data_IF_669690746148
#
_entry.id   IF_669690746148
#
_cell.length_a   1.000
_cell.length_b   1.000
_cell.length_c   1.000
_cell.angle_alpha   90.00
_cell.angle_beta   90.00
_cell.angle_gamma   90.00
#
_symmetry.space_group_name_H-M   'P 1'
#
loop_
_entity.id
_entity.type
_entity.pdbx_description
1 polymer ?
#
# COMPACT_ATOMS: atom_id res chain seq x y z
N UNK A 1 10.03 -16.96 -3.55
CA UNK A 1 10.35 -15.16 -3.16
C UNK A 1 10.43 -14.89 -1.74
N UNK A 2 10.96 -14.05 -1.46
CA UNK A 2 10.81 -13.50 0.02
C UNK A 2 9.89 -11.83 0.40
N UNK A 3 9.61 -12.07 0.94
CA UNK A 3 8.05 -10.66 1.45
C UNK A 3 9.07 -10.48 2.60
N UNK A 4 9.42 -9.13 2.78
CA UNK A 4 9.88 -8.09 3.57
C UNK A 4 8.45 -6.87 4.03
N UNK A 5 7.87 -7.45 4.94
CA UNK A 5 6.81 -6.60 5.58
C UNK A 5 6.72 -5.88 6.91
N UNK A 6 6.28 -4.77 7.47
CA UNK A 6 6.09 -3.75 8.42
C UNK A 6 5.43 -2.62 8.22
N UNK A 7 5.38 -2.21 9.42
CA UNK A 7 4.79 -0.78 9.71
C UNK A 7 5.93 0.67 9.11
N UNK A 8 5.35 1.44 9.02
CA UNK A 8 6.17 3.22 8.45
C UNK A 8 6.90 3.00 9.49
N UNK A 9 8.19 3.60 8.90
CA UNK A 9 9.21 3.64 10.08
C UNK A 9 9.79 2.75 10.77
N UNK A 10 9.26 1.29 10.05
CA UNK A 10 10.34 0.26 10.74
C UNK A 10 11.59 0.03 9.93
N UNK A 11 11.89 0.20 8.87
CA UNK A 11 12.89 0.18 8.13
C UNK A 11 12.83 -0.94 7.52
N UNK A 12 11.65 -1.40 7.08
CA UNK A 12 12.25 -2.71 5.62
C UNK A 12 12.54 -2.24 4.46
N UNK A 13 12.34 -0.91 4.21
CA UNK A 13 13.12 -1.11 2.75
C UNK A 13 14.29 -0.82 2.94
N UNK A 14 14.89 -0.47 3.77
CA UNK A 14 16.84 -0.40 3.67
C UNK A 14 17.40 -2.66 3.75
N UNK A 15 16.37 -2.97 4.45
CA UNK A 15 16.67 -4.64 5.12
C UNK A 15 16.08 -5.07 3.66
N UNK A 16 15.41 -5.09 2.56
CA UNK A 16 14.69 -5.33 1.95
C UNK A 16 15.93 -5.25 0.56
N UNK A 17 16.53 -4.20 0.77
CA UNK A 17 17.64 -3.58 -0.41
C UNK A 17 18.67 -3.85 -0.03
N UNK A 18 19.63 -4.49 1.62
CA UNK A 18 20.77 -5.05 1.82
C UNK A 18 20.32 -6.46 1.11
N UNK A 19 19.27 -7.57 1.36
CA UNK A 19 18.92 -8.93 1.27
C UNK A 19 18.69 -8.75 -0.52
N UNK A 20 18.16 -7.85 -1.15
CA UNK A 20 18.49 -8.05 -2.83
C UNK A 20 20.06 -8.50 -3.44
N UNK A 21 20.59 -6.64 -2.59
CA UNK A 21 21.85 -6.71 -3.02
C UNK A 21 22.57 -8.13 -2.79
N UNK A 22 22.77 -8.76 -1.69
CA UNK A 22 23.32 -10.41 -0.97
C UNK A 22 23.05 -10.93 -1.51
N UNK A 23 21.86 -11.79 -2.33
CA UNK A 23 21.02 -12.71 -3.45
C UNK A 23 20.96 -12.16 -4.42
N UNK A 24 21.52 -11.00 -4.88
CA UNK A 24 21.18 -11.10 -6.02
C UNK A 24 19.68 -10.67 -6.87
N UNK A 25 19.37 -10.77 -6.04
CA UNK A 25 17.90 -10.15 -6.17
C UNK A 25 16.97 -8.69 -6.81
N UNK A 26 15.43 -8.72 -7.09
CA UNK A 26 15.27 -7.39 -7.07
C UNK A 26 13.85 -7.23 -6.49
N UNK A 27 13.49 -5.90 -6.53
CA UNK A 27 13.06 -5.80 -5.21
C UNK A 27 11.48 -4.80 -6.23
N UNK A 28 10.01 -5.91 -5.69
CA UNK A 28 8.81 -5.09 -6.43
C UNK A 28 8.20 -4.33 -4.61
N UNK A 29 7.63 -3.11 -5.24
CA UNK A 29 7.17 -2.54 -4.22
C UNK A 29 5.61 -3.08 -4.31
N UNK A 30 5.36 -2.80 -2.55
CA UNK A 30 3.91 -3.29 -2.05
C UNK A 30 3.31 -1.71 -1.45
N UNK A 31 3.55 -0.72 -2.23
CA UNK A 31 3.40 0.27 -1.44
C UNK A 31 2.47 1.29 -2.39
N UNK A 32 0.95 1.00 -2.17
CA UNK A 32 -0.31 1.48 -2.93
C UNK A 32 -0.31 3.55 -2.91
N UNK A 33 1.07 4.16 -2.49
CA UNK A 33 1.17 5.53 -2.48
C UNK A 33 2.75 5.77 -3.70
N UNK A 34 3.65 4.96 -3.71
CA UNK A 34 4.43 5.00 -4.16
C UNK A 34 4.92 4.85 -5.98
N UNK A 35 3.71 4.22 -6.50
CA UNK A 35 3.34 4.30 -7.67
C UNK A 35 3.16 5.31 -8.31
N UNK A 36 2.88 6.16 -7.62
CA UNK A 36 2.62 7.78 -8.06
C UNK A 36 4.00 8.37 -8.62
N UNK A 37 4.33 9.08 -9.69
CA UNK A 37 5.09 9.80 -10.54
C UNK A 37 5.35 10.86 -9.77
N UNK A 38 6.85 11.51 -9.64
CA UNK A 38 6.83 12.78 -8.82
C UNK A 38 6.11 13.37 -7.22
N UNK A 39 5.58 12.18 -6.91
CA UNK A 39 5.33 11.82 -5.58
C UNK A 39 5.88 11.30 -4.68
N UNK A 40 7.29 11.62 -4.13
CA UNK A 40 8.66 10.90 -3.46
C UNK A 40 8.58 11.13 -1.96
N UNK A 41 8.25 12.41 -1.67
CA UNK A 41 9.06 13.04 -0.40
C UNK A 41 7.50 12.51 0.57
N UNK A 42 6.18 13.02 -0.06
CA UNK A 42 4.90 12.83 0.97
C UNK A 42 4.57 11.31 0.83
N UNK A 43 4.75 10.29 -0.51
CA UNK A 43 4.73 8.88 0.00
C UNK A 43 5.78 8.32 0.70
N UNK A 44 7.07 8.86 0.57
CA UNK A 44 8.23 8.46 1.48
C UNK A 44 8.55 7.02 0.67
N UNK A 45 9.45 6.97 -0.60
CA UNK A 45 10.17 6.43 -1.61
C UNK A 45 11.44 5.54 -0.97
N UNK A 46 12.01 7.30 -0.46
CA UNK A 46 13.48 6.87 0.13
C UNK A 46 14.30 6.20 -0.89
N UNK A 47 14.09 6.91 -2.32
CA UNK A 47 15.10 5.83 -3.19
C UNK A 47 16.17 5.71 -3.30
N UNK A 48 17.19 6.72 -2.69
CA UNK A 48 18.61 6.26 -2.12
C UNK A 48 18.89 5.08 -1.59
N UNK A 49 17.99 4.54 -0.74
CA UNK A 49 18.13 2.74 0.17
C UNK A 49 17.67 2.15 -0.85
N UNK A 50 17.74 2.00 -1.98
CA UNK A 50 17.56 1.08 -3.10
C UNK A 50 18.97 0.87 -3.61
N UNK A 51 20.34 2.06 -3.30
CA UNK A 51 21.25 1.72 -4.49
C UNK A 51 21.31 1.47 -5.50
N UNK A 52 21.69 0.59 -5.95
CA UNK A 52 22.17 -0.18 -7.48
C UNK A 52 21.00 -1.48 -7.61
N UNK A 53 20.24 -1.45 -6.60
CA UNK A 53 19.40 -2.58 -6.49
C UNK A 53 18.03 -2.83 -7.45
N UNK A 54 17.90 -3.24 -8.59
CA UNK A 54 16.41 -3.01 -9.28
C UNK A 54 15.32 -2.86 -8.13
N UNK A 55 14.43 -2.12 -8.70
CA UNK A 55 12.91 -2.23 -7.87
C UNK A 55 11.70 -1.87 -9.17
N UNK A 56 10.73 -2.14 -8.58
CA UNK A 56 9.65 -2.11 -9.61
C UNK A 56 8.40 -1.88 -8.92
N UNK A 57 6.90 -1.53 -9.75
CA UNK A 57 5.77 -0.73 -8.94
C UNK A 57 5.92 0.19 -8.01
N UNK A 58 7.47 1.08 -8.45
CA UNK A 58 7.29 2.33 -7.99
C UNK A 58 7.62 3.28 -9.25
N UNK A 59 6.95 4.43 -9.00
CA UNK A 59 6.68 5.44 -10.18
C UNK A 59 5.92 4.99 -11.76
N UNK A 60 5.15 4.56 -11.63
CA UNK A 60 4.12 3.74 -12.65
C UNK A 60 3.22 4.01 -13.05
N UNK A 61 2.55 5.34 -12.34
CA UNK A 61 1.42 5.84 -12.33
C UNK A 61 1.33 7.38 -12.59
N UNK A 62 0.79 8.10 -13.12
CA UNK A 62 0.53 9.68 -13.32
C UNK A 62 -0.36 10.40 -12.07
N UNK A 63 0.11 10.94 -11.24
CA UNK A 63 -1.10 11.97 -10.40
C UNK A 63 -2.12 12.52 -11.03
N UNK A 64 -2.67 12.15 -10.42
CA UNK A 64 -4.49 12.39 -11.17
C UNK A 64 -5.15 11.08 -11.42
N UNK A 65 -4.30 10.14 -11.60
CA UNK A 65 -4.75 8.58 -12.02
C UNK A 65 -5.21 8.10 -10.58
N UNK A 66 -6.04 6.59 -11.18
CA UNK A 66 -6.54 6.09 -9.49
C UNK A 66 -6.04 4.42 -9.89
N UNK A 67 -4.84 4.53 -9.02
CA UNK A 67 -4.53 3.01 -9.03
C UNK A 67 -5.04 2.07 -8.17
N UNK A 68 -5.62 0.60 -8.43
CA UNK A 68 -6.17 -0.04 -7.75
C UNK A 68 -5.49 -1.45 -7.36
N UNK A 69 -6.25 -2.55 -6.22
CA UNK A 69 -5.87 -3.71 -6.21
C UNK A 69 -5.83 -4.64 -7.32
N UNK A 70 -6.49 -4.49 -8.39
CA UNK A 70 -6.54 -5.08 -9.69
C UNK A 70 -5.14 -5.01 -10.13
N UNK A 71 -5.22 -3.61 -10.51
CA UNK A 71 -4.59 -3.15 -11.93
C UNK A 71 -2.67 -3.70 -10.87
N UNK A 72 -2.84 -3.44 -9.59
CA UNK A 72 -1.35 -4.10 -8.56
C UNK A 72 -0.89 -5.43 -8.75
N UNK A 73 -2.35 -5.84 -8.58
CA UNK A 73 -2.02 -7.62 -8.73
C UNK A 73 -1.78 -8.06 -10.42
N UNK A 74 -2.50 -7.56 -11.31
CA UNK A 74 -1.49 -8.09 -12.53
C UNK A 74 -0.21 -7.53 -12.88
N UNK A 75 0.07 -6.38 -12.33
CA UNK A 75 1.24 -5.62 -12.80
C UNK A 75 2.29 -6.37 -11.87
N UNK A 76 2.27 -7.19 -10.45
CA UNK A 76 2.79 -7.53 -9.76
C UNK A 76 3.21 -9.05 -10.78
N UNK A 77 2.43 -9.96 -11.26
CA UNK A 77 2.39 -11.20 -11.44
C UNK A 77 3.31 -11.06 -12.86
N UNK A 78 2.82 -10.06 -13.69
CA UNK A 78 4.20 -9.65 -15.21
C UNK A 78 5.47 -9.51 -14.48
N UNK A 79 5.65 -8.41 -13.30
CA UNK A 79 7.20 -8.26 -13.21
C UNK A 79 7.66 -9.15 -12.02
N UNK A 80 6.82 -9.74 -11.52
CA UNK A 80 6.79 -11.59 -10.87
C UNK A 80 7.68 -12.37 -11.68
N UNK A 81 7.20 -12.82 -12.83
CA UNK A 81 7.45 -13.58 -13.80
C UNK A 81 8.50 -13.31 -14.64
N UNK A 82 8.90 -12.10 -14.72
CA UNK A 82 9.98 -11.63 -15.25
C UNK A 82 11.45 -11.56 -14.77
N UNK A 83 11.41 -11.18 -13.77
CA UNK A 83 12.43 -11.58 -12.34
C UNK A 83 12.71 -12.94 -12.54
N UNK A 84 11.60 -13.45 -12.42
CA UNK A 84 12.06 -15.40 -12.42
C UNK A 84 12.42 -16.00 -13.53
N UNK A 85 12.16 -15.13 -14.80
CA UNK A 85 12.43 -15.67 -16.25
C UNK A 85 13.75 -15.50 -16.42
N UNK A 86 14.26 -14.34 -15.89
CA UNK A 86 15.71 -13.16 -15.59
C UNK A 86 16.72 -14.68 -14.54
N UNK A 87 16.25 -15.64 -14.01
CA UNK A 87 16.87 -16.71 -12.89
C UNK A 87 17.10 -15.76 -11.94
N UNK A 88 16.34 -14.55 -11.34
CA UNK A 88 16.74 -13.61 -10.12
C UNK A 88 16.00 -13.80 -9.25
N UNK A 89 15.63 -13.28 -8.23
CA UNK A 89 14.73 -13.50 -6.93
C UNK A 89 14.31 -12.40 -6.58
N UNK A 90 12.50 -12.58 -6.71
CA UNK A 90 12.02 -11.42 -6.11
C UNK A 90 11.95 -11.29 -4.91
N UNK A 91 12.08 -10.12 -4.68
CA UNK A 91 12.01 -9.53 -2.92
C UNK A 91 10.95 -8.58 -2.69
N UNK A 92 9.61 -9.13 -2.56
CA UNK A 92 8.20 -8.44 -2.03
C UNK A 92 8.97 -7.46 -1.09
N UNK A 93 8.21 -6.12 -0.44
CA UNK A 93 8.48 -5.08 0.16
C UNK A 93 7.52 -4.26 0.22
N UNK A 94 6.65 -4.19 1.17
CA UNK A 94 6.25 -2.73 1.60
C UNK A 94 4.86 -3.42 3.16
N UNK A 95 4.26 -1.94 2.97
CA UNK A 95 3.34 -1.40 4.19
C UNK A 95 1.99 -2.03 3.85
N UNK A 96 1.84 -2.16 2.60
CA UNK A 96 0.07 -1.91 1.99
C UNK A 96 -0.24 -3.57 2.45
N UNK A 97 -0.70 -4.05 3.94
CA UNK A 97 -1.15 -5.51 3.75
C UNK A 97 -1.93 -6.24 2.99
N UNK A 98 -2.90 -5.44 2.38
CA UNK A 98 -3.90 -5.93 1.00
C UNK A 98 -3.22 -6.51 0.04
N UNK A 99 -2.61 -5.40 -0.74
CA UNK A 99 -1.31 -5.95 -1.41
C UNK A 99 -0.55 -7.00 -1.46
N UNK A 100 0.24 -7.33 -0.50
CA UNK A 100 0.67 -8.26 0.03
C UNK A 100 -0.35 -9.50 -0.11
N UNK A 101 -1.52 -9.58 0.69
CA UNK A 101 -1.73 -10.31 0.91
C UNK A 101 -3.03 -11.20 -0.63
N UNK A 102 -3.18 -9.76 -1.54
CA UNK A 102 -4.10 -10.20 -2.78
C UNK A 102 -2.80 -11.26 -3.52
N UNK A 103 -1.46 -10.68 -3.46
CA UNK A 103 -0.59 -11.53 -4.28
C UNK A 103 -0.14 -13.21 -3.46
N UNK A 104 -0.21 -12.78 -2.38
CA UNK A 104 0.39 -14.12 -1.71
C UNK A 104 -0.77 -15.52 -1.75
N UNK A 105 -2.27 -14.74 -1.80
CA UNK A 105 -3.12 -15.88 -1.75
C UNK A 105 -3.76 -15.77 -3.03
N UNK A 106 -3.69 -15.21 -3.86
CA UNK A 106 -3.64 -15.42 -5.68
C UNK A 106 -5.15 -14.82 -5.45
N UNK A 107 -5.92 -13.62 -4.84
CA UNK A 107 -7.26 -13.15 -5.05
C UNK A 107 -7.66 -12.96 -6.13
N UNK A 108 -8.93 -13.53 -6.37
CA UNK A 108 -9.74 -14.03 -7.52
C UNK A 108 -10.08 -12.12 -7.58
N UNK A 109 -9.69 -10.93 -8.55
CA UNK A 109 -9.92 -10.02 -8.53
C UNK A 109 -10.56 -9.89 -9.85
N UNK A 110 -11.88 -8.83 -9.94
CA UNK A 110 -12.43 -8.34 -10.96
C UNK A 110 -11.62 -6.96 -11.58
N UNK A 111 -11.84 -6.68 -13.06
CA UNK A 111 -11.77 -5.16 -13.29
C UNK A 111 -12.81 -4.26 -13.43
N UNK A 112 -13.49 -4.61 -12.46
CA UNK A 112 -15.13 -3.39 -12.43
C UNK A 112 -14.54 -2.04 -12.15
N UNK A 113 -15.20 -1.40 -13.31
CA UNK A 113 -15.75 0.42 -12.87
C UNK A 113 -16.65 0.43 -11.80
N UNK A 114 -16.16 1.83 -11.86
CA UNK A 114 -16.89 2.43 -11.12
C UNK A 114 -18.73 2.40 -11.74
N UNK A 115 -19.66 2.23 -10.97
CA UNK A 115 -20.65 2.60 -11.85
C UNK A 115 -21.60 3.47 -11.16
N UNK A 116 -21.78 5.08 -11.57
CA UNK A 116 -21.84 6.15 -10.74
C UNK A 116 -23.53 5.70 -10.70
N UNK A 117 -24.29 5.49 -11.68
CA UNK A 117 -25.91 5.44 -11.53
C UNK A 117 -26.14 4.42 -10.67
N UNK A 118 -25.95 3.60 -10.70
CA UNK A 118 -25.58 2.36 -9.23
C UNK A 118 -25.33 2.68 -8.18
N UNK A 119 -24.49 3.67 -7.66
CA UNK A 119 -24.23 4.32 -6.42
C UNK A 119 -25.13 5.04 -6.21
N UNK A 120 -25.81 6.16 -7.30
CA UNK A 120 -26.56 7.23 -7.00
C UNK A 120 -28.51 6.72 -6.37
N UNK A 121 -28.61 5.66 -7.09
CA UNK A 121 -29.33 4.56 -6.91
C UNK A 121 -29.63 4.14 -5.54
N UNK A 122 -28.45 4.16 -4.87
CA UNK A 122 -27.86 2.94 -3.32
C UNK A 122 -27.87 4.41 -2.77
N UNK A 123 -27.70 5.40 -2.62
CA UNK A 123 -27.80 6.70 -1.98
C UNK A 123 -28.60 6.68 -0.46
N UNK A 124 -28.57 6.98 0.29
CA UNK A 124 -29.66 6.91 1.44
C UNK A 124 -30.12 6.15 1.88
N UNK A 125 -29.69 4.57 1.67
CA UNK A 125 -29.57 3.43 2.26
C UNK A 125 -28.48 2.91 3.69
N UNK A 126 -29.25 1.95 4.12
CA UNK A 126 -28.58 1.78 5.60
C UNK A 126 -27.95 0.82 5.63
N UNK A 127 -26.54 0.81 6.44
CA UNK A 127 -26.25 -0.44 5.88
C UNK A 127 -26.28 -1.87 6.56
N UNK A 128 -27.72 -1.76 7.10
CA UNK A 128 -28.72 -3.23 6.80
C UNK A 128 -29.07 -3.55 5.94
N UNK A 129 -30.25 -2.65 5.31
CA UNK A 129 -29.67 -2.51 3.88
C UNK A 129 -29.37 -2.75 2.66
N UNK A 130 -28.23 -2.25 2.91
CA UNK A 130 -26.98 -2.17 1.81
C UNK A 130 -26.70 -3.57 2.08
N UNK A 131 -26.59 -4.41 2.98
CA UNK A 131 -26.09 -5.67 3.62
C UNK A 131 -27.35 -6.80 2.93
N UNK A 132 -28.17 -6.93 3.36
CA UNK A 132 -29.05 -7.51 2.82
C UNK A 132 -29.55 -7.52 1.22
N UNK A 133 -29.22 -6.83 0.36
CA UNK A 133 -29.43 -6.31 -1.19
C UNK A 133 -27.90 -7.22 -1.37
N UNK A 134 -26.83 -6.96 -0.55
CA UNK A 134 -25.45 -7.82 -1.13
C UNK A 134 -25.51 -9.31 -0.73
N UNK A 135 -26.48 -9.76 0.24
CA UNK A 135 -26.52 -11.25 0.42
C UNK A 135 -27.42 -12.02 -0.70
N UNK A 136 -28.67 -11.05 -1.72
CA UNK A 136 -29.68 -11.52 -2.14
C UNK A 136 -28.38 -12.02 -3.75
N UNK A 137 -27.49 -10.77 -3.86
CA UNK A 137 -27.00 -10.95 -5.41
C UNK A 137 -25.98 -12.22 -4.70
N UNK A 138 -25.15 -12.30 -3.58
CA UNK A 138 -24.55 -13.26 -3.76
C UNK A 138 -25.17 -14.43 -3.41
N UNK A 139 -26.24 -14.82 -3.26
CA UNK A 139 -27.08 -15.80 -3.48
C UNK A 139 -27.13 -16.49 -4.79
N UNK A 140 -27.35 -15.44 -5.75
CA UNK A 140 -27.37 -15.49 -7.39
C UNK A 140 -26.70 -15.80 -7.75
N UNK A 141 -25.27 -15.31 -7.43
CA UNK A 141 -24.29 -15.75 -8.32
C UNK A 141 -23.29 -16.93 -7.47
N UNK A 142 -24.25 -17.48 -6.31
CA UNK A 142 -23.31 -19.15 -6.06
C UNK A 142 -22.20 -18.13 -4.80
N UNK A 143 -21.68 -17.13 -4.81
CA UNK A 143 -20.66 -16.29 -4.08
C UNK A 143 -20.92 -16.39 -2.91
N UNK A 144 -19.90 -16.99 -1.79
CA UNK A 144 -20.11 -16.90 -0.55
C UNK A 144 -19.81 -15.50 -0.06
N UNK A 145 -20.65 -14.85 1.45
CA UNK A 145 -19.96 -13.60 1.93
C UNK A 145 -18.99 -14.06 2.71
N UNK A 146 -17.63 -14.07 1.97
CA UNK A 146 -16.78 -14.34 2.97
C UNK A 146 -15.72 -12.98 3.74
N UNK A 147 -16.19 -12.33 3.87
CA UNK A 147 -15.83 -11.23 4.84
C UNK A 147 -16.96 -10.44 5.26
N UNK A 148 -17.03 -10.06 6.80
CA UNK A 148 -17.64 -9.09 7.60
C UNK A 148 -16.63 -8.04 6.74
N UNK A 149 -16.07 -7.46 6.25
CA UNK A 149 -15.50 -6.50 5.77
C UNK A 149 -16.16 -5.72 4.64
N UNK A 150 -17.18 -6.27 3.79
CA UNK A 150 -17.31 -5.94 3.03
C UNK A 150 -18.83 -5.40 3.23
N UNK A 151 -19.42 -5.04 4.52
CA UNK A 151 -20.33 -4.55 5.69
C UNK A 151 -20.18 -3.83 6.39
N UNK A 152 -18.92 -3.46 6.77
CA UNK A 152 -18.29 -2.78 7.68
C UNK A 152 -19.06 -1.36 7.69
N UNK A 153 -18.83 -0.76 6.58
CA UNK A 153 -19.41 0.51 6.31
C UNK A 153 -20.54 0.65 4.32
N UNK A 154 -21.19 1.80 4.69
CA UNK A 154 -21.80 2.06 3.32
C UNK A 154 -20.87 1.85 2.04
N UNK A 155 -20.16 2.41 2.49
CA UNK A 155 -19.18 2.79 1.35
C UNK A 155 -18.64 1.16 0.63
N UNK A 156 -18.42 0.45 1.54
CA UNK A 156 -17.92 -0.98 1.32
C UNK A 156 -18.98 -1.66 0.97
N UNK A 157 -20.36 -1.80 1.41
CA UNK A 157 -21.39 -2.58 0.99
C UNK A 157 -21.35 -1.96 -0.63
N UNK A 158 -21.64 -1.05 -0.80
CA UNK A 158 -21.80 -0.43 -2.33
C UNK A 158 -21.15 -0.30 -3.48
N UNK A 159 -19.76 -0.82 -2.79
CA UNK A 159 -18.74 -1.56 -4.02
C UNK A 159 -18.79 -2.62 -3.58
N UNK A 160 -19.33 -3.52 -2.87
CA UNK A 160 -19.32 -4.90 -2.80
C UNK A 160 -20.52 -5.24 -4.17
N UNK A 161 -21.41 -4.60 -3.26
CA UNK A 161 -22.86 -4.75 -4.68
C UNK A 161 -21.99 -4.23 -6.33
N UNK A 162 -21.85 -3.31 -6.19
CA UNK A 162 -21.47 -2.57 -7.51
C UNK A 162 -20.24 -4.67 -8.08
N UNK A 163 -19.60 -4.59 -7.58
CA UNK A 163 -19.06 -5.93 -8.12
C UNK A 163 -19.38 -6.90 -8.59
N UNK A 164 -20.37 -7.27 -6.91
CA UNK A 164 -21.35 -8.29 -7.34
C UNK A 164 -22.35 -8.23 -8.53
N UNK A 165 -23.22 -7.09 -8.90
CA UNK A 165 -23.54 -6.81 -10.12
C UNK A 165 -23.14 -6.83 -11.80
N UNK A 166 -21.74 -6.55 -11.39
CA UNK A 166 -20.85 -6.48 -12.65
C UNK A 166 -20.83 -7.85 -12.98
N UNK A 167 -20.26 -8.83 -12.20
CA UNK A 167 -20.18 -9.67 -11.94
C UNK A 167 -20.95 -10.86 -12.92
N UNK A 168 -22.62 -10.71 -12.32
CA UNK A 168 -23.91 -11.50 -12.88
C UNK A 168 -23.43 -10.55 -14.63
N UNK A 169 -23.46 -9.45 -15.07
CA UNK A 169 -23.81 -9.07 -15.98
C UNK A 169 -22.30 -9.43 -17.00
N UNK A 170 -21.78 -9.78 -16.72
CA UNK A 170 -19.98 -9.89 -17.70
C UNK A 170 -19.42 -10.77 -16.85
N UNK A 171 -19.60 -12.20 -17.23
CA UNK A 171 -19.79 -13.85 -17.15
C UNK A 171 -17.90 -13.25 -17.61
N UNK A 172 -16.91 -13.30 -17.71
CA UNK A 172 -15.62 -13.11 -18.16
C UNK A 172 -14.78 -14.28 -17.55
N UNK A 173 -14.23 -15.03 -18.51
CA UNK A 173 -12.98 -16.29 -17.60
C UNK A 173 -11.92 -14.86 -16.82
N UNK A 174 -11.84 -15.11 -15.74
CA UNK A 174 -10.85 -14.80 -14.86
C UNK A 174 -9.44 -15.24 -15.07
N UNK A 175 -8.70 -14.23 -15.68
CA UNK A 175 -7.15 -14.66 -15.50
C UNK A 175 -6.88 -15.62 -14.23
N UNK A 176 -6.40 -16.65 -13.89
CA UNK A 176 -6.02 -17.43 -12.59
C UNK A 176 -5.08 -16.95 -12.26
N UNK A 177 -4.27 -16.52 -11.54
CA UNK A 177 -3.85 -16.45 -10.54
C UNK A 177 -3.32 -16.67 -9.46
N UNK A 178 -2.11 -17.76 -9.68
CA UNK A 178 -1.87 -18.75 -8.38
C UNK A 178 -1.44 -18.41 -7.47
N UNK A 179 -1.56 -18.77 -6.30
CA UNK A 179 -1.01 -17.91 -4.70
C UNK A 179 0.66 -17.88 -5.28
N UNK A 180 1.37 -17.49 -4.67
CA UNK A 180 2.60 -17.12 -4.49
C UNK A 180 3.56 -17.54 -3.07
N UNK A 181 4.34 -18.50 -3.30
CA UNK A 181 4.76 -19.03 -2.08
C UNK A 181 5.61 -17.92 -1.35
N UNK A 182 6.24 -18.19 -0.95
CA UNK A 182 6.93 -16.72 0.10
C UNK A 182 7.33 -16.90 1.55
N UNK A 183 8.55 -16.92 1.71
CA UNK A 183 9.17 -16.47 3.04
C UNK A 183 8.96 -15.17 3.43
N UNK A 184 7.73 -14.92 4.87
CA UNK A 184 7.24 -14.02 4.48
C UNK A 184 8.19 -13.55 6.32
N UNK A 185 9.07 -12.58 6.25
CA UNK A 185 9.47 -11.51 7.29
C UNK A 185 8.81 -10.46 7.48
N UNK A 186 8.85 -10.27 9.07
CA UNK A 186 7.90 -8.72 9.71
C UNK A 186 9.54 -8.35 10.05
N UNK A 187 9.45 -7.25 10.22
CA UNK A 187 10.27 -6.20 11.05
C UNK A 187 9.22 -5.26 12.01
N UNK A 188 9.65 -5.94 13.07
CA UNK A 188 9.43 -5.61 14.30
C UNK A 188 10.12 -4.50 15.00
N UNK A 189 9.06 -3.57 15.42
CA UNK A 189 9.46 -2.48 15.98
C UNK A 189 8.62 -2.05 17.06
N UNK A 190 9.62 -1.88 18.28
CA UNK A 190 8.91 -1.27 19.25
C UNK A 190 7.94 -0.24 19.31
N UNK A 191 6.94 -0.12 20.37
CA UNK A 191 5.93 1.14 19.94
C UNK A 191 6.36 2.26 19.95
N UNK A 192 6.91 2.64 21.10
CA UNK A 192 7.19 3.91 21.74
C UNK A 192 8.86 4.18 20.27
N UNK A 193 9.39 3.40 20.45
CA UNK A 193 10.79 3.84 19.44
C UNK A 193 10.13 4.24 18.30
N UNK A 194 9.00 3.37 17.71
CA UNK A 194 8.11 3.94 16.12
C UNK A 194 8.13 4.75 15.97
N UNK A 195 6.90 5.32 17.30
CA UNK A 195 6.16 6.87 17.25
C UNK A 195 7.35 8.04 17.40
N UNK A 196 8.27 7.72 18.26
CA UNK A 196 9.59 8.82 17.70
C UNK A 196 10.28 8.60 16.52
N UNK A 197 10.31 7.74 15.78
CA UNK A 197 11.21 7.73 14.59
C UNK A 197 9.78 8.23 13.64
N UNK A 198 8.91 7.85 13.73
CA UNK A 198 7.89 8.36 12.77
C UNK A 198 8.07 10.30 13.66
N UNK A 199 7.72 10.83 14.29
CA UNK A 199 7.76 12.12 14.53
C UNK A 199 8.58 12.69 13.76
N UNK A 200 10.06 12.04 14.36
CA UNK A 200 11.59 12.58 13.81
C UNK A 200 11.37 12.83 12.55
N UNK A 201 11.57 11.55 11.61
CA UNK A 201 11.09 11.28 10.03
C UNK A 201 9.88 12.07 9.57
N UNK A 202 8.48 12.64 10.16
CA UNK A 202 7.54 13.92 9.70
C UNK A 202 8.47 15.05 9.48
N UNK A 203 9.24 15.49 10.95
CA UNK A 203 9.69 16.80 11.26
C UNK A 203 10.88 17.00 10.02
N UNK A 204 12.10 15.79 9.51
CA UNK A 204 12.96 15.77 8.93
C UNK A 204 12.48 16.20 7.43
N UNK A 205 11.23 15.27 7.11
CA UNK A 205 10.64 15.83 5.60
C UNK A 205 9.89 16.91 5.47
N UNK A 206 9.36 17.73 6.54
CA UNK A 206 8.99 18.95 6.48
C UNK A 206 9.73 19.96 6.44
N UNK A 207 11.15 19.93 6.73
CA UNK A 207 12.08 20.79 6.97
C UNK A 207 13.46 20.96 6.21
N UNK A 208 13.90 19.59 5.42
CA UNK A 208 14.73 19.15 5.23
C UNK A 208 14.61 18.86 3.29
N UNK A 209 15.72 19.20 2.39
CA UNK A 209 15.05 18.95 0.85
C UNK A 209 15.52 17.74 0.27
N UNK A 210 15.14 17.01 -0.16
CA UNK A 210 14.65 15.56 -1.10
C UNK A 210 16.19 15.95 -1.71
N UNK A 211 17.03 14.80 -1.85
CA UNK A 211 18.37 14.81 -2.13
C UNK A 211 18.60 13.93 -3.69
N UNK A 212 17.64 12.92 -4.09
CA UNK A 212 17.57 12.47 -5.34
C UNK A 212 15.61 12.39 -5.48
N UNK A 213 15.23 11.80 -6.65
CA UNK A 213 14.11 11.47 -7.54
C UNK A 213 13.76 13.29 -8.15
N UNK A 214 12.47 12.61 -8.62
CA UNK A 214 11.69 14.11 -8.76
C UNK A 214 11.62 15.38 -8.37
N UNK A 215 11.67 15.11 -6.60
CA UNK A 215 11.42 15.90 -5.60
C UNK A 215 12.33 16.77 -5.31
N UNK A 216 13.81 16.62 -6.19
CA UNK A 216 15.27 16.74 -5.52
C UNK A 216 15.03 18.55 -5.82
N UNK A 217 16.00 18.44 -4.42
CA UNK A 217 16.06 20.23 -3.74
C UNK A 217 14.48 20.77 -3.18
N UNK A 218 13.28 19.83 -3.07
CA UNK A 218 12.33 19.84 -2.61
C UNK A 218 11.95 19.83 -1.17
N UNK A 219 11.24 20.25 -0.76
CA UNK A 219 10.59 19.62 0.75
C UNK A 219 9.33 19.31 0.68
N UNK A 220 8.97 18.56 1.21
CA UNK A 220 7.49 18.20 1.28
C UNK A 220 6.42 19.13 1.11
N UNK A 221 6.42 20.58 1.17
CA UNK A 221 5.02 21.39 1.44
C UNK A 221 5.34 21.75 0.07
N UNK A 222 6.59 21.78 -0.78
CA UNK A 222 6.71 22.31 -1.99
C UNK A 222 6.52 21.33 -2.75
N UNK A 223 6.79 19.85 -3.25
CA UNK A 223 6.28 19.08 -3.82
C UNK A 223 4.65 19.09 -3.59
N UNK A 224 3.98 19.62 -3.03
CA UNK A 224 2.36 19.52 -2.81
C UNK A 224 2.28 20.60 -3.76
N UNK A 225 3.05 22.19 -3.40
CA UNK A 225 2.73 23.22 -4.44
C UNK A 225 2.86 22.88 -6.07
N UNK A 226 4.16 22.09 -6.22
CA UNK A 226 4.55 21.78 -7.46
C UNK A 226 3.35 21.54 -8.08
N UNK A 227 2.57 19.93 -7.30
CA UNK A 227 1.54 19.28 -7.83
C UNK A 227 0.29 19.97 -8.21
N UNK A 228 -0.22 20.78 -7.00
CA UNK A 228 -1.40 21.71 -7.13
C UNK A 228 -0.58 22.55 -8.77
N UNK A 229 0.30 23.20 -8.48
CA UNK A 229 0.54 24.43 -10.16
C UNK A 229 0.67 23.75 -11.39
N UNK A 230 0.67 22.25 -11.16
CA UNK A 230 0.94 21.68 -12.56
C UNK A 230 -0.40 21.27 -12.73
N UNK A 231 -1.80 21.57 -12.12
CA UNK A 231 -3.06 21.25 -12.20
C UNK A 231 -3.90 20.12 -11.72
N UNK A 232 -3.04 19.08 -10.45
CA UNK A 232 -3.49 18.45 -10.20
C UNK A 232 -4.47 18.77 -9.54
N UNK A 233 -5.97 18.09 -9.31
CA UNK A 233 -7.04 18.71 -8.39
C UNK A 233 -6.57 18.43 -6.70
N UNK A 234 -7.05 19.58 -5.97
CA UNK A 234 -6.96 19.52 -4.55
C UNK A 234 -7.43 18.11 -3.88
N UNK A 235 -8.67 17.78 -4.50
CA UNK A 235 -9.44 16.57 -4.30
C UNK A 235 -8.47 15.13 -4.45
N UNK A 236 -8.17 15.05 -5.39
CA UNK A 236 -7.23 14.16 -5.96
C UNK A 236 -5.83 14.17 -5.03
N UNK A 237 -5.47 15.00 -4.95
CA UNK A 237 -4.13 14.91 -3.91
C UNK A 237 -4.93 14.62 -2.65
N UNK A 238 -5.99 14.68 -1.98
CA UNK A 238 -6.67 14.92 -0.96
C UNK A 238 -6.85 13.02 -0.24
N UNK A 239 -6.87 12.39 -1.88
CA UNK A 239 -6.80 11.55 -2.03
C UNK A 239 -5.80 10.13 -2.07
N UNK A 240 -4.49 10.65 -2.33
CA UNK A 240 -3.41 10.32 -2.53
C UNK A 240 -3.06 9.50 -1.08
N UNK A 241 -3.50 10.14 0.00
CA UNK A 241 -2.85 9.74 1.38
C UNK A 241 -2.83 11.02 2.41
N UNK A 242 -2.01 10.13 3.42
CA UNK A 242 -2.28 11.30 4.36
C UNK A 242 -1.13 12.66 4.86
N UNK A 243 -0.02 12.38 4.21
CA UNK A 243 0.46 13.52 3.80
C UNK A 243 0.12 14.82 3.07
N UNK A 244 -0.47 13.72 1.73
CA UNK A 244 -0.98 14.83 0.68
C UNK A 244 -2.00 15.70 0.64
N UNK A 245 -3.15 14.84 1.76
CA UNK A 245 -4.25 15.25 2.49
C UNK A 245 -4.24 16.53 3.28
N UNK A 246 -3.09 16.35 4.62
CA UNK A 246 -3.43 17.51 5.51
C UNK A 246 -2.07 18.87 5.02
N UNK A 247 -0.91 18.27 4.04
CA UNK A 247 -0.12 19.35 3.15
C UNK A 247 -1.52 20.20 2.24
N UNK A 248 -2.46 19.66 1.54
CA UNK A 248 -2.75 20.38 0.89
C UNK A 248 -4.32 20.86 1.55
N UNK A 249 -4.53 20.61 2.80
CA UNK A 249 -5.97 21.57 3.26
C UNK A 249 -4.94 22.54 4.24
N UNK A 250 -3.66 22.41 4.22
CA UNK A 250 -2.49 23.67 4.36
C UNK A 250 -2.61 25.27 3.71
N UNK A 251 -2.24 24.00 2.51
CA UNK A 251 -2.00 25.22 1.16
C UNK A 251 -3.02 25.65 1.06
N UNK A 252 -4.33 25.14 1.11
CA UNK A 252 -5.55 25.95 0.54
C UNK A 252 -6.14 26.98 1.89
N UNK A 253 -5.22 26.83 2.85
CA UNK A 253 -5.44 27.59 3.90
C UNK A 253 -6.77 27.28 5.05
N UNK A 254 -6.76 25.45 4.91
CA UNK A 254 -8.36 25.39 5.81
C UNK A 254 -7.32 24.91 6.93
N UNK A 255 -6.07 24.81 6.86
CA UNK A 255 -5.36 24.57 8.16
C UNK A 255 -4.35 25.56 8.56
N UNK A 256 -3.69 25.71 9.98
CA UNK A 256 -2.81 26.25 10.30
C UNK A 256 -1.37 24.82 10.05
N UNK A 257 -0.69 25.35 10.09
CA UNK A 257 1.03 25.02 9.72
C UNK A 257 0.60 23.39 11.19
N UNK A 258 0.35 24.31 12.56
CA UNK A 258 0.56 23.57 13.46
C UNK A 258 -0.33 22.44 13.68
N UNK A 259 -1.70 22.89 13.01
CA UNK A 259 -3.29 21.99 12.75
C UNK A 259 -2.34 20.74 12.19
N UNK A 260 -1.84 21.25 10.85
CA UNK A 260 -1.10 20.32 9.93
C UNK A 260 -0.77 19.01 10.24
N UNK A 261 0.60 19.84 11.22
CA UNK A 261 1.55 19.05 11.61
C UNK A 261 1.44 18.08 12.60
N UNK A 262 0.24 18.62 13.45
CA UNK A 262 -0.55 17.79 14.96
C UNK A 262 -1.43 16.67 14.34
N UNK A 263 -2.18 16.91 13.47
CA UNK A 263 -3.04 16.59 12.54
C UNK A 263 -2.70 15.21 11.67
N UNK A 264 -1.32 15.38 10.87
CA UNK A 264 -0.66 14.51 9.96
C UNK A 264 -0.01 13.55 11.18
N UNK A 265 0.57 14.28 11.95
CA UNK A 265 1.49 13.00 13.00
C UNK A 265 0.56 11.96 14.06
N UNK A 266 -0.82 12.38 14.11
CA UNK A 266 -1.71 11.52 14.96
C UNK A 266 -1.82 10.44 13.61
N UNK A 267 -2.42 10.71 12.66
CA UNK A 267 -2.83 10.08 11.25
C UNK A 267 -1.78 9.13 10.96
N UNK A 268 -0.59 9.31 10.62
CA UNK A 268 0.85 8.45 10.68
C UNK A 268 0.67 7.62 11.87
N UNK A 269 0.62 7.62 13.00
CA UNK A 269 0.37 6.89 14.44
C UNK A 269 -0.63 5.69 14.14
N UNK A 270 -1.78 6.42 13.55
CA UNK A 270 -3.04 5.28 13.24
C UNK A 270 -2.78 4.72 12.21
N UNK A 271 -2.53 5.21 11.45
CA UNK A 271 -1.83 4.44 10.18
C UNK A 271 -0.62 3.29 10.57
N UNK A 272 0.62 3.43 10.92
CA UNK A 272 1.44 2.22 11.60
C UNK A 272 0.47 1.59 12.56
N UNK A 273 -0.32 1.56 13.02
CA UNK A 273 -1.08 0.86 14.08
C UNK A 273 -1.78 0.12 13.38
N UNK A 274 -2.52 0.54 12.27
CA UNK A 274 -3.53 -0.30 11.27
C UNK A 274 -3.04 -1.07 10.45
N UNK A 275 -1.53 -1.09 9.73
CA UNK A 275 -0.36 -1.91 9.71
C UNK A 275 0.01 -3.15 10.21
N UNK A 276 -0.08 -2.54 11.52
CA UNK A 276 0.24 -3.72 12.30
C UNK A 276 -1.13 -4.86 12.40
N UNK A 277 -2.09 -4.38 13.31
CA UNK A 277 -3.70 -4.90 13.28
C UNK A 277 -3.50 -5.91 11.82
N UNK A 278 -3.06 -5.27 10.46
CA UNK A 278 -3.44 -6.38 9.16
C UNK A 278 -2.42 -7.20 9.52
N UNK A 279 -1.52 -7.36 9.58
CA UNK A 279 -0.26 -7.97 9.86
C UNK A 279 -0.61 -9.47 10.61
N UNK A 280 -0.89 -8.86 12.06
CA UNK A 280 -1.56 -9.75 12.80
C UNK A 280 -2.61 -10.60 12.40
N UNK A 281 -3.45 -10.08 11.80
CA UNK A 281 -4.71 -10.18 10.84
C UNK A 281 -4.24 -11.36 9.69
N UNK A 282 -3.12 -11.49 9.09
CA UNK A 282 -2.65 -12.37 8.48
C UNK A 282 -2.33 -13.63 9.03
N UNK A 283 -1.54 -13.08 10.11
CA UNK A 283 -1.27 -14.72 10.96
C UNK A 283 -2.33 -15.73 11.45
N UNK A 284 -3.27 -14.86 11.52
CA UNK A 284 -4.46 -15.22 12.40
C UNK A 284 -5.31 -16.04 11.28
N UNK A 285 -5.10 -15.86 10.06
CA UNK A 285 -5.59 -16.65 8.61
C UNK A 285 -4.90 -17.01 7.52
N UNK A 286 -3.75 -17.46 8.84
CA UNK A 286 -3.03 -18.59 8.04
C UNK A 286 -1.48 -18.68 7.69
N UNK A 287 -1.10 -17.15 7.92
CA UNK A 287 0.06 -16.73 7.29
C UNK A 287 1.22 -16.55 8.09
N UNK A 288 2.44 -17.85 7.87
CA UNK A 288 3.54 -17.25 8.93
C UNK A 288 4.46 -16.60 8.87
N UNK A 289 4.53 -15.70 9.78
CA UNK A 289 5.80 -14.27 9.76
C UNK A 289 6.53 -14.57 10.86
N UNK A 290 7.55 -13.99 10.15
CA UNK A 290 9.26 -14.26 10.84
C UNK A 290 9.25 -13.08 11.16
N UNK A 291 9.31 -12.35 12.72
CA UNK A 291 9.39 -11.29 13.06
C UNK A 291 10.90 -11.53 13.63
N UNK A 292 11.57 -9.87 12.84
CA UNK A 292 12.68 -9.95 13.08
C UNK A 292 12.63 -7.97 13.92
N UNK A 293 14.02 -7.96 15.28
CA UNK A 293 13.61 -6.96 15.49
C UNK A 293 14.53 -5.81 14.48
N UNK A 294 13.56 -4.72 14.65
CA UNK A 294 14.09 -3.48 13.93
C UNK A 294 15.75 -3.07 14.43
N UNK A 295 15.97 -3.29 15.65
CA UNK A 295 16.76 -2.57 16.26
C UNK A 295 18.48 -3.63 16.56
N UNK A 296 18.30 -4.81 15.81
CA UNK A 296 19.25 -5.61 15.46
C UNK A 296 20.73 -4.50 14.58
N UNK A 297 21.53 -5.08 14.37
CA UNK A 297 22.68 -4.48 12.99
C UNK A 297 21.91 -5.04 11.76
N UNK A 298 22.58 -4.29 10.55
CA UNK A 298 21.72 -4.78 9.34
C UNK A 298 22.36 -6.06 9.09
N UNK A 299 23.57 -6.57 9.16
CA UNK A 299 23.99 -7.46 8.98
C UNK A 299 23.37 -9.05 9.65
N UNK A 300 23.30 -8.63 10.85
CA UNK A 300 22.46 -9.76 11.64
C UNK A 300 21.04 -9.90 11.26
N UNK A 301 20.31 -8.93 10.80
CA UNK A 301 19.03 -9.19 10.33
C UNK A 301 19.04 -9.85 9.08
N UNK A 302 19.82 -9.64 8.17
CA UNK A 302 20.10 -10.24 6.59
C UNK A 302 20.55 -11.73 7.09
N UNK A 303 21.47 -11.67 8.08
CA UNK A 303 21.82 -13.47 8.03
C UNK A 303 20.69 -14.06 8.44
N UNK A 304 20.03 -13.56 9.60
CA UNK A 304 18.99 -14.27 10.03
C UNK A 304 17.88 -14.55 8.82
N UNK A 305 17.27 -14.26 8.24
CA UNK A 305 16.68 -13.80 6.86
C UNK A 305 17.30 -14.93 5.72
N UNK A 306 18.12 -14.98 6.07
CA UNK A 306 19.06 -15.93 5.31
C UNK A 306 19.04 -17.74 5.94
N UNK A 307 18.99 -17.63 7.03
CA UNK A 307 19.07 -18.77 7.73
C UNK A 307 17.62 -19.17 7.59
N UNK A 308 16.99 -18.73 7.53
CA UNK A 308 15.26 -18.88 7.01
C UNK A 308 14.99 -19.45 5.68
N UNK A 309 15.88 -19.34 4.88
CA UNK A 309 15.25 -18.80 3.78
C UNK A 309 15.80 -20.36 2.67
N UNK A 310 17.10 -21.17 3.72
CA UNK A 310 17.68 -22.25 3.30
C UNK A 310 16.66 -23.33 3.50
#
# INVERSE_FOLDING_TARGET
MITILGPTASGKTPVAAHLAAKIGGEIISADSRQVYRRMDIGTGKDLADYGEVPYHLIDICEPGTKYNLFQYQQDFYDVYQDIQGRGKTPVLCGGTGLYIEAVLKGYKLSPVPQNQALRDSLEGKTLPELTKMLQELKARTGSNMHNKTDVDSCQRAIRAIEIETYNLENPVPRRELPPVDSLIIGIDIDRELRREKITRRLKARLEERQRVGASAGMGMVDEVRRLLDEGIAPEDLIYYGLEYKFLTEYITGQLTYDEMFSKLEIAIHQFAKRQMTWFRGMERRGFTIHWIDATLPMDEKVNKILELWQ
#
